data_IF_698495244408
#
_entry.id   IF_698495244408
#
_cell.length_a   1.000
_cell.length_b   1.000
_cell.length_c   1.000
_cell.angle_alpha   90.00
_cell.angle_beta   90.00
_cell.angle_gamma   90.00
#
_symmetry.space_group_name_H-M   'P 1'
#
loop_
_entity.id
_entity.type
_entity.pdbx_description
1 polymer ?
#
# COMPACT_ATOMS: atom_id res chain seq x y z
N UNK A 1 9.48 0.60 20.39
CA UNK A 1 8.41 1.99 19.97
C UNK A 1 9.29 3.14 20.00
N UNK A 2 9.31 4.11 19.26
CA UNK A 2 10.04 5.45 19.17
C UNK A 2 9.83 6.04 20.17
N UNK A 3 7.81 6.44 20.51
CA UNK A 3 8.12 7.62 21.45
C UNK A 3 7.43 6.52 22.37
N UNK A 4 7.51 6.35 23.45
CA UNK A 4 7.02 5.37 24.84
C UNK A 4 6.13 6.20 25.95
N UNK A 5 6.16 7.29 25.44
CA UNK A 5 4.80 7.80 26.69
C UNK A 5 4.26 9.56 25.65
N UNK A 6 3.23 10.32 26.32
CA UNK A 6 2.84 11.60 25.90
C UNK A 6 3.67 12.19 25.94
N UNK A 7 4.62 12.30 27.17
CA UNK A 7 5.64 13.13 27.64
C UNK A 7 6.72 13.38 26.30
N UNK A 8 7.23 12.09 25.85
CA UNK A 8 8.26 12.07 24.92
C UNK A 8 7.63 12.73 23.47
N UNK A 9 6.43 12.12 23.76
CA UNK A 9 5.80 12.65 22.16
C UNK A 9 5.48 14.19 21.85
N UNK A 10 5.52 14.84 22.97
CA UNK A 10 4.93 16.29 22.94
C UNK A 10 5.93 17.32 23.38
N UNK A 11 7.15 17.16 23.75
CA UNK A 11 8.90 17.06 23.91
C UNK A 11 9.37 16.93 22.62
N UNK A 12 9.45 16.12 21.89
CA UNK A 12 10.51 15.71 20.75
C UNK A 12 10.45 16.74 20.19
N UNK A 13 11.13 17.53 19.47
CA UNK A 13 11.26 18.92 18.03
C UNK A 13 11.04 17.65 16.84
N UNK A 14 11.43 16.80 16.93
CA UNK A 14 11.20 15.98 15.51
C UNK A 14 10.39 15.06 15.71
N UNK A 15 9.36 14.94 14.94
CA UNK A 15 8.40 13.85 15.17
C UNK A 15 8.24 12.55 13.77
N UNK A 16 8.14 11.46 14.11
CA UNK A 16 7.88 10.64 12.89
C UNK A 16 6.60 9.59 12.76
N UNK A 17 6.16 9.26 11.75
CA UNK A 17 5.12 8.59 11.98
C UNK A 17 4.76 7.79 10.85
N UNK A 18 4.08 6.94 10.52
CA UNK A 18 3.88 5.76 9.91
C UNK A 18 2.64 5.32 10.01
N UNK A 19 1.70 5.75 8.68
CA UNK A 19 0.35 5.71 8.60
C UNK A 19 -0.02 4.15 8.03
N UNK A 20 -1.05 3.79 8.86
CA UNK A 20 -1.45 2.40 7.72
C UNK A 20 -2.41 1.69 8.15
N UNK A 21 -3.14 0.90 7.51
CA UNK A 21 -4.80 0.71 7.89
C UNK A 21 -5.61 0.57 6.25
N UNK A 22 -6.75 0.20 6.12
CA UNK A 22 -7.11 -0.51 5.03
C UNK A 22 -7.79 1.01 4.27
N UNK A 23 -7.88 0.61 3.12
CA UNK A 23 -8.13 2.05 1.94
C UNK A 23 -9.11 2.66 2.32
N UNK A 24 -9.46 3.76 2.15
CA UNK A 24 -10.33 4.61 2.38
C UNK A 24 -10.35 5.33 4.07
N UNK A 25 -9.78 4.85 5.13
CA UNK A 25 -9.65 5.67 6.41
C UNK A 25 -8.91 6.54 6.41
N UNK A 26 -9.10 7.29 5.80
CA UNK A 26 -8.44 9.22 5.98
C UNK A 26 -6.07 9.12 5.89
N UNK A 27 -5.92 8.18 5.63
CA UNK A 27 -4.32 7.88 5.69
C UNK A 27 -4.13 9.13 4.42
N UNK A 28 -4.25 8.51 3.41
CA UNK A 28 -3.33 9.76 2.35
C UNK A 28 -3.71 11.53 3.00
N UNK A 29 -5.38 11.19 3.47
CA UNK A 29 -5.72 12.80 3.56
C UNK A 29 -5.10 13.22 4.98
N UNK A 30 -4.58 12.78 5.81
CA UNK A 30 -4.09 13.07 6.82
C UNK A 30 -2.54 13.56 6.50
N UNK A 31 -1.77 12.89 5.50
CA UNK A 31 -0.39 12.73 4.85
C UNK A 31 -0.72 14.12 4.20
N UNK A 32 -1.38 14.28 3.50
CA UNK A 32 -1.86 15.74 2.44
C UNK A 32 -1.69 16.70 3.66
N UNK A 33 -2.91 16.65 4.72
CA UNK A 33 -3.41 18.05 5.52
C UNK A 33 -1.67 18.23 6.74
N UNK A 34 -1.19 16.82 6.75
CA UNK A 34 0.36 17.35 7.43
C UNK A 34 1.05 18.13 6.53
N UNK A 35 1.60 17.72 4.95
CA UNK A 35 2.24 18.40 4.24
C UNK A 35 1.85 19.71 4.05
N UNK A 36 0.60 19.80 3.72
CA UNK A 36 -0.22 21.32 3.36
C UNK A 36 0.11 22.22 4.59
N UNK A 37 0.30 22.09 5.72
CA UNK A 37 0.31 22.72 7.04
C UNK A 37 2.00 23.16 7.07
N UNK A 38 2.76 22.60 6.22
CA UNK A 38 3.84 23.23 6.02
C UNK A 38 5.39 22.54 6.41
N UNK A 39 5.38 21.83 7.77
CA UNK A 39 6.48 21.48 8.12
C UNK A 39 6.67 19.79 8.46
N UNK A 40 5.44 19.38 7.58
CA UNK A 40 5.76 17.64 7.50
C UNK A 40 6.30 17.38 6.37
N UNK A 41 7.49 16.32 5.94
CA UNK A 41 7.84 15.36 5.07
C UNK A 41 6.70 14.47 4.58
N UNK A 42 6.22 14.45 3.79
CA UNK A 42 5.47 13.25 3.08
C UNK A 42 6.27 12.33 1.92
N UNK A 43 6.09 10.93 2.79
CA UNK A 43 6.76 10.18 2.01
C UNK A 43 5.57 9.38 2.10
N UNK A 44 5.55 8.66 0.71
CA UNK A 44 4.89 7.68 -0.06
C UNK A 44 5.09 6.46 -0.30
N UNK A 45 4.96 5.60 -0.03
CA UNK A 45 5.13 4.12 -0.10
C UNK A 45 4.90 3.53 -1.59
N UNK A 46 3.54 3.62 -2.02
CA UNK A 46 3.27 3.15 -3.19
C UNK A 46 3.47 4.31 -4.12
N UNK A 47 3.51 5.35 -4.22
CA UNK A 47 4.75 6.27 -5.06
C UNK A 47 5.97 6.07 -5.31
N UNK A 48 6.81 5.39 -4.44
CA UNK A 48 8.19 5.25 -4.45
C UNK A 48 8.23 3.81 -5.38
N UNK A 49 7.30 2.31 -4.68
CA UNK A 49 6.89 1.31 -5.29
C UNK A 49 6.62 1.84 -6.97
N UNK A 50 5.32 2.50 -7.26
CA UNK A 50 6.04 2.28 -8.69
C UNK A 50 6.90 3.44 -9.35
N UNK A 51 7.81 4.03 -8.94
CA UNK A 51 8.33 4.80 -9.70
C UNK A 51 10.04 4.55 -9.52
N UNK A 52 10.48 3.90 -8.21
CA UNK A 52 11.60 3.36 -8.32
C UNK A 52 11.69 1.92 -8.47
N UNK A 53 10.97 1.55 -7.91
CA UNK A 53 11.09 -0.09 -7.96
C UNK A 53 10.37 -0.83 -9.10
N UNK A 54 9.09 -0.37 -9.72
CA UNK A 54 8.07 -1.06 -10.54
C UNK A 54 8.49 0.00 -11.92
N UNK A 55 8.71 1.32 -12.04
CA UNK A 55 8.81 1.71 -13.14
C UNK A 55 9.21 1.52 -14.31
N UNK A 56 9.99 0.18 -14.50
CA UNK A 56 10.63 0.00 -15.64
C UNK A 56 9.38 -1.37 -16.37
N UNK A 57 9.18 -1.90 -15.12
CA UNK A 57 7.99 -3.01 -15.58
C UNK A 57 6.60 -2.71 -15.69
N UNK A 58 6.68 -1.46 -15.34
CA UNK A 58 5.09 -0.82 -15.83
C UNK A 58 5.16 -0.40 -17.42
N UNK A 59 6.28 0.29 -17.66
CA UNK A 59 6.93 0.86 -18.96
C UNK A 59 6.65 -0.02 -20.11
N UNK A 60 7.59 -1.40 -19.36
CA UNK A 60 7.89 -2.22 -20.16
C UNK A 60 6.27 -3.19 -20.46
N UNK A 61 5.60 -3.19 -19.57
CA UNK A 61 4.48 -3.84 -19.94
C UNK A 61 3.17 -3.11 -20.86
N UNK A 62 3.46 -1.25 -21.06
CA UNK A 62 2.89 -0.52 -21.65
C UNK A 62 3.49 -0.45 -23.26
N UNK A 63 5.16 -0.68 -23.19
CA UNK A 63 5.50 -1.39 -24.92
C UNK A 63 4.97 -2.56 -25.21
N UNK A 64 4.99 -3.80 -24.41
CA UNK A 64 4.64 -4.71 -25.27
C UNK A 64 3.00 -4.88 -25.16
N UNK A 65 2.27 -4.01 -24.96
CA UNK A 65 0.86 -3.84 -25.47
C UNK A 65 0.93 -3.22 -27.19
N UNK A 66 1.83 -1.94 -26.54
CA UNK A 66 1.89 -1.53 -28.22
C UNK A 66 2.57 -1.90 -29.11
N UNK A 67 3.31 -2.82 -29.11
CA UNK A 67 4.08 -3.78 -29.98
C UNK A 67 2.96 -4.36 -30.49
N UNK A 68 1.96 -5.05 -29.65
CA UNK A 68 0.86 -5.61 -31.06
C UNK A 68 0.58 -4.98 -31.87
N UNK A 69 0.55 -3.68 -32.27
CA UNK A 69 -0.16 -2.52 -33.22
C UNK A 69 0.94 -2.64 -34.07
N UNK A 70 1.09 -2.88 -35.52
CA UNK A 70 2.15 -2.96 -36.41
C UNK A 70 2.99 -1.31 -36.87
N UNK A 71 2.12 -0.36 -36.20
CA UNK A 71 2.59 1.06 -36.77
C UNK A 71 3.05 1.52 -35.59
N UNK A 72 2.41 1.36 -34.12
CA UNK A 72 3.74 1.66 -32.68
C UNK A 72 4.31 1.11 -32.56
N UNK A 73 4.72 -0.56 -33.16
CA UNK A 73 5.71 -1.33 -33.18
C UNK A 73 6.95 -0.25 -33.99
N UNK A 74 6.66 -0.30 -34.91
CA UNK A 74 7.78 0.18 -36.10
C UNK A 74 8.07 2.12 -35.32
N UNK A 75 7.74 2.88 -34.75
CA UNK A 75 7.61 3.82 -34.10
C UNK A 75 8.45 3.23 -33.02
N UNK A 76 8.49 2.82 -32.58
CA UNK A 76 9.05 2.30 -30.91
C UNK A 76 10.78 1.88 -31.49
N UNK A 77 10.50 0.50 -32.20
CA UNK A 77 11.73 -0.25 -33.01
C UNK A 77 13.13 1.27 -33.82
N UNK A 78 11.89 2.29 -34.33
CA UNK A 78 13.22 3.15 -34.59
C UNK A 78 13.57 3.77 -34.08
N UNK A 79 12.70 4.18 -32.49
CA UNK A 79 13.17 5.33 -31.39
C UNK A 79 12.49 6.69 -31.91
N UNK A 80 11.53 6.53 -32.74
CA UNK A 80 10.72 7.92 -33.17
C UNK A 80 9.71 8.25 -31.96
N UNK A 81 9.48 7.39 -31.06
CA UNK A 81 8.45 7.68 -29.64
C UNK A 81 9.76 6.90 -28.63
N UNK A 82 8.90 6.68 -27.97
CA UNK A 82 8.87 6.45 -26.18
C UNK A 82 7.79 6.55 -25.42
N UNK A 83 7.62 5.70 -24.49
CA UNK A 83 6.47 5.22 -23.57
C UNK A 83 7.06 5.47 -21.89
N UNK A 84 5.94 5.98 -20.97
CA UNK A 84 6.37 6.43 -20.38
C UNK A 84 5.49 5.90 -19.25
N UNK A 85 5.26 5.72 -17.83
CA UNK A 85 4.58 5.71 -16.83
C UNK A 85 4.43 6.91 -16.44
N UNK A 86 3.82 7.71 -16.31
CA UNK A 86 3.41 9.28 -15.13
C UNK A 86 2.42 8.76 -14.21
N UNK A 87 3.84 8.52 -12.87
CA UNK A 87 3.16 8.28 -11.83
C UNK A 87 3.04 9.99 -11.11
N UNK A 88 1.82 9.89 -10.40
CA UNK A 88 1.32 10.87 -9.53
C UNK A 88 1.03 10.19 -7.93
N UNK A 89 1.01 11.67 -6.81
CA UNK A 89 0.74 10.75 -5.96
C UNK A 89 -0.57 10.49 -5.56
N UNK A 90 -1.25 11.36 -5.85
CA UNK A 90 -2.83 11.02 -6.06
C UNK A 90 -3.50 9.93 -7.18
N UNK A 91 -2.64 9.54 -8.01
CA UNK A 91 -2.96 8.74 -9.32
C UNK A 91 -2.09 7.57 -9.87
N UNK A 92 -2.01 6.19 -8.99
CA UNK A 92 -1.14 5.21 -9.09
C UNK A 92 -2.15 4.06 -10.12
N UNK A 93 -2.81 4.49 -10.78
CA UNK A 93 -3.11 3.80 -11.47
C UNK A 93 -2.15 2.82 -12.38
N UNK A 94 -0.99 3.62 -13.40
CA UNK A 94 -0.22 2.49 -13.75
C UNK A 94 0.21 0.93 -13.02
N UNK A 95 0.45 1.28 -11.57
CA UNK A 95 0.79 0.24 -10.79
C UNK A 95 -0.32 -0.84 -10.65
N UNK A 96 -1.51 -0.24 -10.35
CA UNK A 96 -2.50 -1.09 -9.92
C UNK A 96 -2.66 -1.95 -11.89
N UNK A 97 -2.50 -1.35 -13.38
CA UNK A 97 -2.99 -1.60 -14.02
C UNK A 97 -1.51 -3.11 -13.91
N UNK A 98 -0.68 -2.67 -14.15
CA UNK A 98 0.38 -3.58 -14.48
C UNK A 98 -0.20 -4.70 -13.39
N UNK A 99 0.29 -4.57 -11.98
CA UNK A 99 -0.59 -6.20 -11.51
C UNK A 99 -1.34 -7.19 -12.20
N UNK A 100 -2.57 -6.44 -12.77
CA UNK A 100 -3.58 -7.10 -13.62
C UNK A 100 -4.60 -8.09 -12.47
N UNK A 101 -5.15 -8.80 -13.29
CA UNK A 101 -5.97 -9.76 -12.31
C UNK A 101 -5.60 -11.25 -13.28
N UNK A 102 -5.94 -11.96 -12.43
CA UNK A 102 -5.48 -13.39 -12.48
C UNK A 102 -6.81 -14.23 -13.56
N UNK A 103 -6.66 -14.58 -14.21
CA UNK A 103 -7.92 -15.86 -14.81
C UNK A 103 -7.84 -15.73 -16.57
N UNK A 104 -8.62 -15.88 -17.69
CA UNK A 104 -9.50 -15.99 -18.54
C UNK A 104 -8.46 -14.85 -19.73
N UNK A 105 -7.85 -15.18 -20.35
CA UNK A 105 -7.23 -13.78 -21.19
C UNK A 105 -8.12 -13.45 -22.13
N UNK A 106 -8.96 -14.46 -22.88
CA UNK A 106 -9.99 -13.81 -23.48
C UNK A 106 -11.28 -12.97 -22.80
N UNK A 107 -11.36 -12.53 -20.96
CA UNK A 107 -11.66 -11.83 -20.44
C UNK A 107 -10.49 -10.70 -19.93
N UNK A 108 -9.58 -10.51 -20.41
CA UNK A 108 -8.77 -9.48 -19.90
C UNK A 108 -7.85 -9.90 -18.64
N UNK A 109 -7.85 -11.35 -18.37
CA UNK A 109 -6.67 -12.23 -17.36
C UNK A 109 -5.68 -12.07 -17.72
N UNK A 110 -4.78 -12.21 -16.53
CA UNK A 110 -3.20 -12.96 -17.24
C UNK A 110 -3.72 -13.85 -16.60
N UNK A 111 -2.45 -15.43 -16.84
CA UNK A 111 -2.72 -16.60 -16.26
C UNK A 111 -2.03 -16.70 -15.25
N UNK A 112 -2.70 -17.65 -13.94
CA UNK A 112 -2.10 -17.17 -12.41
C UNK A 112 -0.67 -17.55 -12.43
N UNK A 113 -0.13 -18.01 -13.18
CA UNK A 113 1.91 -17.84 -13.45
C UNK A 113 2.21 -16.81 -13.31
N UNK A 114 1.89 -15.85 -14.23
CA UNK A 114 2.17 -14.65 -14.48
C UNK A 114 1.27 -13.50 -13.34
N UNK A 115 0.85 -13.74 -13.01
CA UNK A 115 0.09 -12.74 -11.60
C UNK A 115 0.88 -13.08 -10.87
N UNK A 116 1.69 -14.24 -9.88
CA UNK A 116 2.00 -14.43 -9.22
C UNK A 116 3.20 -14.18 -9.21
N UNK A 117 4.58 -14.04 -10.44
CA UNK A 117 5.43 -13.25 -11.09
C UNK A 117 5.57 -11.82 -10.35
N UNK A 118 4.18 -11.45 -10.50
CA UNK A 118 3.73 -10.09 -11.14
C UNK A 118 3.92 -9.17 -9.25
N UNK A 119 2.93 -10.26 -8.27
CA UNK A 119 3.06 -10.14 -7.02
C UNK A 119 4.28 -9.96 -6.44
N UNK A 120 5.26 -11.57 -6.37
CA UNK A 120 6.69 -11.28 -6.42
C UNK A 120 7.47 -10.65 -6.33
N UNK A 121 7.24 -9.17 -7.44
CA UNK A 121 7.92 -8.29 -8.10
C UNK A 121 7.35 -7.18 -6.66
N UNK A 122 6.34 -6.92 -6.60
CA UNK A 122 5.90 -6.00 -6.20
C UNK A 122 6.15 -6.17 -4.81
N UNK A 123 5.94 -7.12 -4.22
CA UNK A 123 6.36 -7.75 -2.50
C UNK A 123 8.44 -7.28 -2.31
N UNK A 124 8.93 -7.54 -4.02
CA UNK A 124 9.89 -6.90 -3.27
C UNK A 124 10.20 -5.23 -3.06
N UNK A 125 9.49 -4.97 -4.00
CA UNK A 125 9.83 -3.44 -4.30
C UNK A 125 8.48 -2.55 -2.99
N UNK A 126 7.79 -2.78 -2.90
CA UNK A 126 7.52 -2.90 -1.23
C UNK A 126 8.24 -2.86 -0.10
N UNK A 127 8.54 -3.88 0.16
CA UNK A 127 9.51 -4.25 1.48
C UNK A 127 10.71 -3.15 0.75
N UNK A 128 11.37 -3.06 0.05
CA UNK A 128 12.32 -2.10 -0.27
C UNK A 128 11.76 -0.66 0.15
N UNK A 129 10.84 -0.24 -1.04
CA UNK A 129 10.35 0.95 -0.18
C UNK A 129 9.82 1.41 0.86
N UNK A 130 9.25 0.41 1.77
CA UNK A 130 8.95 0.58 2.97
C UNK A 130 10.73 0.89 3.89
N UNK A 131 11.84 0.07 3.74
CA UNK A 131 13.09 0.32 4.25
C UNK A 131 13.99 1.27 4.01
N UNK A 132 13.10 2.29 2.60
CA UNK A 132 13.81 3.67 2.31
C UNK A 132 13.06 4.47 2.93
N UNK A 133 12.04 4.69 4.37
CA UNK A 133 12.16 5.43 4.64
C UNK A 133 13.19 6.22 5.43
N UNK A 134 13.89 5.05 6.16
CA UNK A 134 14.79 5.49 7.10
C UNK A 134 15.95 6.59 6.11
N UNK A 135 16.32 6.30 4.95
CA UNK A 135 16.48 7.18 3.98
C UNK A 135 16.49 8.30 3.93
N UNK A 136 14.76 8.43 3.44
CA UNK A 136 14.34 9.58 3.43
C UNK A 136 13.69 10.58 4.59
N UNK A 137 13.90 9.91 5.87
CA UNK A 137 13.72 10.54 6.88
C UNK A 137 15.43 11.41 6.98
N UNK A 138 15.86 11.13 7.02
CA UNK A 138 17.50 11.82 6.83
C UNK A 138 17.61 12.80 5.76
N UNK A 139 17.09 12.75 4.44
CA UNK A 139 17.04 13.52 3.50
C UNK A 139 15.77 14.36 3.79
N UNK A 140 14.87 14.39 4.27
CA UNK A 140 13.49 15.04 4.23
C UNK A 140 14.50 16.08 5.18
N UNK A 141 15.63 15.59 6.70
CA UNK A 141 16.38 16.95 7.57
C UNK A 141 17.15 17.61 6.55
N UNK A 142 18.32 16.86 5.80
CA UNK A 142 19.45 17.46 5.23
C UNK A 142 19.20 18.29 4.01
N UNK A 143 18.21 18.11 3.50
CA UNK A 143 18.06 18.87 1.55
C UNK A 143 17.04 19.84 1.98
N UNK A 144 16.24 19.34 2.95
CA UNK A 144 14.55 20.31 2.80
C UNK A 144 14.62 20.95 4.57
N UNK A 145 15.31 20.37 5.73
CA UNK A 145 15.26 20.93 6.82
C UNK A 145 13.91 20.24 7.60
N UNK A 146 13.13 19.66 6.89
CA UNK A 146 12.30 19.00 7.99
C UNK A 146 12.58 18.53 9.23
N UNK A 147 12.30 18.64 10.34
CA UNK A 147 11.69 17.85 11.86
C UNK A 147 10.72 17.47 11.78
N UNK A 148 9.91 17.25 10.91
CA UNK A 148 8.84 16.20 10.98
C UNK A 148 8.17 15.78 9.52
N UNK A 149 8.08 14.07 9.91
CA UNK A 149 7.81 13.02 8.73
C UNK A 149 6.62 12.05 8.59
N UNK A 150 5.64 11.84 7.77
CA UNK A 150 4.93 10.93 7.82
C UNK A 150 4.82 10.33 6.22
N UNK A 151 5.31 8.48 6.14
CA UNK A 151 5.01 7.74 6.02
C UNK A 151 3.74 7.11 5.45
N UNK A 152 3.14 7.56 4.51
CA UNK A 152 1.77 6.81 3.93
C UNK A 152 2.24 5.58 3.51
N UNK A 153 1.52 4.23 3.81
CA UNK A 153 1.86 3.59 3.51
C UNK A 153 1.03 2.90 2.28
N UNK A 154 0.99 1.55 1.74
CA UNK A 154 0.28 1.22 1.21
C UNK A 154 -1.29 0.34 2.14
N UNK A 155 -1.91 -0.15 1.74
CA UNK A 155 -3.43 -1.18 2.31
C UNK A 155 -2.78 -2.33 2.56
N UNK A 156 -1.30 -3.04 1.77
CA UNK A 156 -0.59 -3.96 1.85
C UNK A 156 0.66 -4.37 2.81
N UNK A 157 1.08 -3.47 3.31
CA UNK A 157 1.94 -3.38 4.28
C UNK A 157 1.88 -5.08 5.06
N UNK A 158 0.89 -5.42 5.64
CA UNK A 158 0.70 -6.40 6.07
C UNK A 158 0.97 -7.74 5.81
N UNK A 159 1.13 -7.36 4.03
CA UNK A 159 1.44 -8.74 3.28
C UNK A 159 2.85 -8.83 3.55
N UNK A 160 3.49 -7.87 3.91
CA UNK A 160 5.21 -8.20 3.56
C UNK A 160 5.34 -8.55 5.25
N UNK A 161 4.53 -8.06 5.79
CA UNK A 161 5.40 -8.27 7.56
C UNK A 161 4.94 -9.16 8.09
N UNK A 162 5.80 -9.95 8.94
CA UNK A 162 5.24 -11.28 9.69
C UNK A 162 4.56 -10.63 11.57
N UNK A 163 3.89 -10.51 11.60
CA UNK A 163 3.34 -10.11 12.64
C UNK A 163 3.63 -10.57 13.79
N UNK A 164 3.22 -12.32 13.65
CA UNK A 164 3.61 -12.75 14.42
C UNK A 164 4.98 -12.97 15.03
N UNK A 165 6.48 -12.52 14.69
CA UNK A 165 7.77 -12.40 14.71
C UNK A 165 7.86 -11.22 15.48
N UNK A 166 8.39 -11.00 16.44
CA UNK A 166 8.57 -9.31 16.93
C UNK A 166 10.05 -9.27 15.68
N UNK A 167 11.12 -10.11 15.99
CA UNK A 167 12.30 -9.63 14.88
C UNK A 167 11.30 -9.98 13.45
N UNK A 168 10.59 -9.61 13.02
CA UNK A 168 10.22 -9.16 11.55
C UNK A 168 11.31 -7.83 11.00
N UNK A 169 12.25 -7.97 10.15
CA UNK A 169 13.19 -7.31 9.21
C UNK A 169 12.58 -5.69 9.38
N UNK A 170 11.43 -5.74 8.56
CA UNK A 170 10.63 -4.90 8.08
C UNK A 170 10.54 -3.56 9.35
N UNK A 171 9.34 -4.42 10.45
CA UNK A 171 9.53 -3.79 11.68
C UNK A 171 9.96 -3.29 12.54
N UNK A 172 10.63 -4.17 12.63
CA UNK A 172 12.17 -4.08 14.12
C UNK A 172 13.18 -3.09 13.28
N UNK A 173 13.37 -2.91 11.90
CA UNK A 173 13.96 -1.25 11.32
C UNK A 173 12.74 -0.29 11.61
N UNK A 174 11.87 -0.04 11.27
CA UNK A 174 10.98 0.74 11.24
C UNK A 174 10.47 1.14 12.61
N UNK A 175 10.48 0.96 13.02
CA UNK A 175 9.69 1.07 14.34
C UNK A 175 11.01 1.83 15.37
N UNK A 176 12.17 1.82 14.70
CA UNK A 176 13.69 2.87 15.49
C UNK A 176 13.39 3.70 15.32
N UNK A 177 12.65 4.20 13.67
CA UNK A 177 12.58 5.64 13.31
C UNK A 177 11.68 6.22 12.83
N UNK A 178 10.19 5.38 13.02
CA UNK A 178 8.78 5.78 12.77
C UNK A 178 7.86 5.86 14.14
N UNK A 179 6.80 6.11 14.35
CA UNK A 179 5.92 5.46 15.57
C UNK A 179 4.69 4.86 14.03
N UNK A 180 4.31 3.56 14.17
CA UNK A 180 3.24 3.18 13.58
C UNK A 180 2.19 3.21 13.63
N UNK A 181 1.12 3.79 13.03
CA UNK A 181 -0.01 4.35 13.66
C UNK A 181 -1.37 3.20 12.80
N UNK A 182 -2.10 2.28 13.12
CA UNK A 182 -3.05 2.16 12.69
C UNK A 182 -4.33 2.81 12.36
N UNK A 183 -4.61 2.73 11.52
CA UNK A 183 -6.21 3.49 11.70
C UNK A 183 -7.22 2.46 11.18
N UNK A 184 -7.93 2.34 12.55
CA UNK A 184 -8.99 1.01 13.29
C UNK A 184 -10.45 1.59 12.16
N UNK A 185 -10.89 1.02 11.20
CA UNK A 185 -12.32 1.21 10.53
C UNK A 185 -13.35 0.04 11.48
N UNK A 186 -14.47 0.77 11.36
CA UNK A 186 -15.65 -0.29 11.66
C UNK A 186 -16.03 -1.31 10.82
N UNK A 187 -17.00 -1.94 11.05
CA UNK A 187 -17.17 -2.91 10.41
C UNK A 187 -18.15 -2.57 9.01
N UNK A 188 -18.91 -1.29 9.28
CA UNK A 188 -19.43 -0.18 8.35
C UNK A 188 -19.00 0.22 7.21
N UNK A 189 -17.36 0.73 8.10
CA UNK A 189 -16.23 0.87 6.92
C UNK A 189 -16.05 -0.12 6.08
N UNK A 190 -16.03 -1.54 6.76
CA UNK A 190 -15.44 -2.78 5.92
C UNK A 190 -16.34 -3.16 4.73
N UNK A 191 -17.78 -3.10 4.83
CA UNK A 191 -18.84 -3.15 3.77
C UNK A 191 -19.44 -2.25 2.81
N UNK A 192 -18.98 -0.74 3.15
CA UNK A 192 -18.85 -0.19 2.38
C UNK A 192 -17.26 -0.02 1.05
N UNK A 193 -15.84 -0.38 1.40
CA UNK A 193 -15.19 -0.47 1.03
C UNK A 193 -15.41 -2.09 -0.18
N UNK A 194 -16.26 -3.03 0.25
CA UNK A 194 -16.58 -4.59 -0.18
C UNK A 194 -17.71 -4.03 -1.80
N UNK A 195 -18.64 -2.57 -1.21
CA UNK A 195 -19.67 -2.43 -1.94
C UNK A 195 -19.07 -1.62 -3.48
N UNK A 196 -18.36 -0.97 -3.32
CA UNK A 196 -17.57 0.26 -3.68
C UNK A 196 -16.35 -1.03 -4.79
N UNK A 197 -15.64 -1.76 -3.96
CA UNK A 197 -14.77 -2.30 -5.02
C UNK A 197 -15.81 -3.41 -5.87
N UNK A 198 -17.04 -3.90 -5.65
CA UNK A 198 -17.77 -4.71 -6.29
C UNK A 198 -18.13 -3.69 -7.45
N UNK A 199 -18.29 -2.73 -6.99
CA UNK A 199 -18.73 -1.67 -8.35
C UNK A 199 -17.46 -1.60 -9.62
N UNK A 200 -16.68 -1.41 -8.96
CA UNK A 200 -14.97 -1.09 -9.61
C UNK A 200 -13.61 -1.78 -9.17
N UNK A 201 -13.61 -3.57 -9.54
CA UNK A 201 -13.28 -4.34 -9.08
C UNK A 201 -11.87 -4.03 -9.49
N UNK A 202 -10.57 -3.66 -8.94
CA UNK A 202 -9.12 -3.16 -8.87
C UNK A 202 -8.32 -4.24 -9.01
N UNK A 203 -6.94 -4.70 -9.16
CA UNK A 203 -6.14 -5.41 -9.19
C UNK A 203 -5.43 -5.08 -7.64
N UNK A 204 -5.67 -6.68 -7.07
CA UNK A 204 -4.97 -6.28 -5.35
C UNK A 204 -3.58 -6.95 -5.74
N UNK A 205 -2.87 -6.74 -4.55
CA UNK A 205 -1.31 -7.47 -3.92
C UNK A 205 -1.86 -8.23 -2.54
N UNK A 206 -1.61 -9.79 -2.79
CA UNK A 206 -1.89 -10.45 -1.76
C UNK A 206 -0.53 -11.52 -1.26
N UNK A 207 -0.40 -11.89 -0.09
CA UNK A 207 0.86 -12.17 0.02
C UNK A 207 0.79 -13.76 -0.69
N UNK A 208 1.81 -14.56 -1.16
CA UNK A 208 2.32 -15.70 -1.80
C UNK A 208 1.33 -17.05 -1.20
N UNK A 209 0.93 -17.50 0.17
CA UNK A 209 0.19 -18.52 0.32
C UNK A 209 -1.17 -18.21 0.51
N UNK A 210 -1.43 -17.30 1.14
CA UNK A 210 -2.76 -16.88 0.78
C UNK A 210 -3.31 -16.48 -0.19
N UNK A 211 -2.53 -15.94 -1.30
CA UNK A 211 -3.02 -16.50 -2.62
C UNK A 211 -3.56 -17.75 -3.37
N UNK A 212 -2.15 -18.49 -2.92
CA UNK A 212 -2.58 -19.55 -3.49
C UNK A 212 -3.39 -20.40 -2.94
N UNK A 213 -3.96 -20.26 -1.62
CA UNK A 213 -5.09 -20.78 -0.68
C UNK A 213 -6.25 -20.16 -1.54
N UNK A 214 -6.41 -18.97 -1.85
CA UNK A 214 -7.71 -18.28 -2.31
C UNK A 214 -8.08 -18.91 -3.70
N UNK A 215 -7.08 -19.05 -4.40
CA UNK A 215 -7.03 -19.18 -6.04
C UNK A 215 -7.52 -21.04 -6.09
N UNK A 216 -6.66 -21.93 -5.40
CA UNK A 216 -7.37 -23.16 -4.91
C UNK A 216 -9.04 -23.43 -4.75
N UNK A 217 -9.20 -22.59 -3.92
CA UNK A 217 -10.37 -22.96 -2.78
C UNK A 217 -11.68 -22.24 -3.59
N UNK A 218 -11.42 -20.93 -4.76
CA UNK A 218 -12.47 -20.71 -5.42
C UNK A 218 -12.42 -21.47 -6.84
N UNK A 219 -11.18 -22.06 -7.41
CA UNK A 219 -11.70 -22.93 -8.29
C UNK A 219 -12.54 -23.94 -7.90
N UNK A 220 -12.06 -24.63 -6.42
CA UNK A 220 -12.91 -25.73 -6.33
C UNK A 220 -14.26 -25.14 -6.10
N UNK A 221 -14.31 -24.20 -5.52
CA UNK A 221 -15.77 -23.68 -4.95
C UNK A 221 -16.89 -23.38 -6.31
N UNK A 222 -15.87 -22.98 -7.48
CA UNK A 222 -17.10 -23.04 -8.86
C UNK A 222 -16.83 -23.91 -9.66
N UNK A 223 -16.37 -25.08 -9.18
CA UNK A 223 -15.39 -26.55 -10.18
C UNK A 223 -15.63 -26.23 -11.59
N UNK A 224 -14.37 -25.08 -11.83
CA UNK A 224 -13.83 -24.71 -13.01
C UNK A 224 -12.06 -24.92 -12.91
N UNK A 225 -12.23 -24.84 -14.46
CA UNK A 225 -10.13 -24.95 -14.70
C UNK A 225 -9.69 -23.46 -14.34
N UNK A 226 -8.69 -23.35 -14.49
CA UNK A 226 -7.77 -22.22 -14.77
C UNK A 226 -8.17 -20.87 -15.48
N UNK A 227 -8.62 -21.85 -16.68
CA UNK A 227 -8.60 -21.57 -18.24
C UNK A 227 -9.80 -20.28 -18.49
N UNK A 228 -10.76 -20.91 -17.16
CA UNK A 228 -12.16 -20.39 -17.49
C UNK A 228 -12.72 -19.15 -16.20
N UNK A 229 -11.49 -18.91 -15.24
CA UNK A 229 -11.91 -17.95 -14.85
C UNK A 229 -12.35 -16.89 -14.68
N UNK A 230 -12.87 -16.02 -14.63
CA UNK A 230 -13.69 -14.31 -14.47
C UNK A 230 -12.67 -13.51 -13.67
N UNK A 231 -11.60 -12.95 -14.32
CA UNK A 231 -11.03 -12.56 -13.68
C UNK A 231 -11.51 -11.24 -12.54
N UNK A 232 -12.26 -11.01 -13.08
CA UNK A 232 -13.76 -9.72 -11.90
C UNK A 232 -14.13 -10.48 -10.79
N UNK A 233 -14.65 -11.48 -11.05
CA UNK A 233 -15.30 -12.82 -10.24
C UNK A 233 -14.58 -12.88 -9.25
N UNK A 234 -13.06 -13.58 -9.43
CA UNK A 234 -12.51 -13.78 -8.79
C UNK A 234 -11.80 -12.77 -7.77
N UNK A 235 -11.38 -11.58 -7.91
CA UNK A 235 -10.84 -10.70 -7.57
C UNK A 235 -12.01 -10.39 -6.33
N UNK A 236 -13.47 -9.83 -7.00
CA UNK A 236 -14.38 -9.63 -6.01
C UNK A 236 -14.83 -10.33 -5.09
N UNK A 237 -14.87 -12.26 -5.40
CA UNK A 237 -14.71 -12.87 -4.34
C UNK A 237 -13.90 -12.76 -2.84
N UNK A 238 -12.63 -12.84 -3.58
CA UNK A 238 -11.14 -12.82 -3.10
C UNK A 238 -10.77 -11.44 -1.87
N UNK A 239 -11.64 -10.73 -2.44
CA UNK A 239 -11.41 -9.37 -1.90
C UNK A 239 -12.44 -9.06 -0.42
N UNK A 240 -13.30 -9.87 0.11
CA UNK A 240 -13.89 -9.85 1.06
C UNK A 240 -12.70 -10.89 2.53
N UNK A 241 -12.51 -11.91 1.44
CA UNK A 241 -11.31 -12.77 1.99
C UNK A 241 -10.21 -11.84 2.33
N UNK A 242 -9.30 -11.14 1.35
CA UNK A 242 -8.66 -10.37 2.10
C UNK A 242 -8.85 -9.43 3.08
N UNK A 243 -9.43 -8.46 3.59
CA UNK A 243 -10.27 -7.70 4.42
C UNK A 243 -9.99 -8.60 5.63
N UNK A 244 -11.08 -10.16 5.90
CA UNK A 244 -11.17 -10.55 7.16
C UNK A 244 -9.53 -10.97 7.43
N UNK A 245 -8.68 -11.80 6.22
CA UNK A 245 -7.40 -11.91 6.67
C UNK A 245 -6.39 -10.78 7.37
N UNK A 246 -6.73 -9.80 6.89
CA UNK A 246 -5.72 -8.09 6.96
C UNK A 246 -6.08 -8.10 8.41
N UNK A 247 -7.42 -7.83 8.83
CA UNK A 247 -7.62 -6.91 10.13
C UNK A 247 -7.32 -7.44 10.96
N UNK A 248 -6.95 -8.64 11.76
CA UNK A 248 -6.30 -9.02 12.65
C UNK A 248 -4.61 -8.72 13.01
N UNK A 249 -3.69 -8.78 11.30
CA UNK A 249 -2.35 -8.36 11.42
C UNK A 249 -2.23 -7.26 11.12
N UNK A 250 -3.35 -6.08 10.78
CA UNK A 250 -2.96 -5.07 11.18
C UNK A 250 -3.22 -4.33 12.75
N UNK A 251 -3.90 -5.09 13.70
CA UNK A 251 -3.99 -4.83 15.04
C UNK A 251 -2.75 -5.75 15.61
N UNK A 252 -2.69 -6.64 15.44
CA UNK A 252 -1.13 -7.02 15.75
C UNK A 252 0.17 -6.32 15.88
N UNK A 253 0.29 -5.47 14.34
CA UNK A 253 1.42 -4.93 13.93
C UNK A 253 1.28 -3.55 15.27
N UNK A 254 0.10 -3.13 15.40
CA UNK A 254 0.08 -2.21 16.16
C UNK A 254 0.69 -2.36 17.87
N UNK A 255 -0.53 -3.22 17.92
CA UNK A 255 0.05 -4.02 19.50
C UNK A 255 1.76 -4.15 19.51
N UNK A 256 1.89 -4.71 18.80
CA UNK A 256 3.44 -4.90 18.78
C UNK A 256 4.39 -3.79 18.60
N UNK A 257 4.84 -3.03 17.63
CA UNK A 257 4.88 -1.79 17.27
C UNK A 257 4.69 -0.45 17.37
N UNK A 258 3.13 -0.39 17.62
CA UNK A 258 3.00 1.22 17.42
C UNK A 258 1.34 1.89 18.49
N UNK A 259 0.99 2.17 17.69
CA UNK A 259 -0.51 2.64 18.09
C UNK A 259 -1.72 2.52 17.32
N UNK A 260 -2.69 2.71 18.07
CA UNK A 260 -4.63 2.41 16.89
C UNK A 260 -4.97 3.63 17.21
N UNK A 261 -5.41 4.43 16.10
CA UNK A 261 -6.18 5.77 16.31
C UNK A 261 -8.04 4.91 15.66
N UNK A 262 -8.68 5.50 15.78
CA UNK A 262 -10.24 5.33 15.32
C UNK A 262 -10.12 6.18 13.96
N UNK A 263 -10.98 5.93 13.18
CA UNK A 263 -10.79 6.43 12.18
C UNK A 263 -12.09 7.77 12.07
N UNK A 264 -13.35 7.13 13.00
CA UNK A 264 -14.15 8.22 13.81
C UNK A 264 -13.24 9.63 14.18
N UNK A 265 -12.27 9.11 14.86
CA UNK A 265 -11.24 10.20 15.55
C UNK A 265 -10.16 10.85 14.19
N UNK A 266 -10.14 10.41 13.74
CA UNK A 266 -9.29 10.94 12.84
C UNK A 266 -9.88 11.83 11.60
N UNK A 267 -11.34 11.43 11.35
CA UNK A 267 -12.07 12.05 10.31
C UNK A 267 -12.68 13.60 11.24
N UNK A 268 -12.54 13.71 12.67
CA UNK A 268 -12.29 14.90 13.15
C UNK A 268 -11.53 15.86 13.01
N UNK A 269 -10.14 15.10 12.49
CA UNK A 269 -9.16 16.24 12.57
C UNK A 269 -8.89 17.42 11.20
N UNK A 270 -8.95 18.05 12.26
CA UNK A 270 -8.47 20.03 11.26
C UNK A 270 -7.33 20.31 10.88
N UNK A 271 -6.23 19.94 11.49
CA UNK A 271 -5.23 20.83 11.69
C UNK A 271 -3.68 19.91 11.57
N UNK A 272 -2.59 19.71 11.85
CA UNK A 272 -1.82 19.18 12.58
C UNK A 272 -1.68 18.91 13.74
N UNK A 273 -1.81 20.29 14.37
CA UNK A 273 -2.19 19.93 15.82
C UNK A 273 -3.14 19.41 16.58
N UNK A 274 -4.34 19.24 15.48
CA UNK A 274 -5.38 18.49 16.62
C UNK A 274 -4.68 17.00 15.96
N UNK A 275 -4.45 16.47 15.16
CA UNK A 275 -3.27 15.07 14.77
C UNK A 275 -2.22 15.38 15.85
N UNK A 276 -1.39 15.76 16.03
CA UNK A 276 -0.23 15.16 17.27
C UNK A 276 -1.06 15.67 18.50
N UNK A 277 -2.15 16.49 18.56
CA UNK A 277 -2.96 15.89 19.87
C UNK A 277 -3.93 14.94 20.20
N UNK A 278 -3.87 13.83 19.10
CA UNK A 278 -4.42 12.68 19.10
C UNK A 278 -3.79 12.02 19.48
N UNK A 279 -2.74 11.60 18.75
CA UNK A 279 -1.59 10.75 19.21
C UNK A 279 -1.18 11.06 20.53
N UNK A 280 -1.02 11.66 20.94
CA UNK A 280 -0.27 12.43 22.20
C UNK A 280 -1.06 11.24 23.29
N UNK A 281 -2.95 11.48 22.73
CA UNK A 281 -3.77 11.04 23.89
C UNK A 281 -3.95 9.55 23.80
N UNK A 282 -3.50 8.74 22.83
CA UNK A 282 -3.44 7.31 22.31
C UNK A 282 -2.20 6.75 22.71
N UNK A 283 -0.93 7.42 23.16
CA UNK A 283 0.20 6.47 23.76
C UNK A 283 -0.05 6.58 25.51
N UNK A 284 0.48 5.03 25.55
CA UNK A 284 0.06 4.80 26.87
C UNK A 284 1.23 5.44 27.50
N UNK A 285 1.26 5.60 28.80
CA UNK A 285 2.85 6.42 29.92
C UNK A 285 3.16 4.78 30.22
#
# INVERSE_FOLDING_TARGET
MLYKSPSDWNTSQSKSIMLFGMSGLGKTYISELLRNNGDWFHYSVDYRIGTRYMGEHIADNFKKEAMSNPFLAKLLQTDAIYISANMKFNDLSPLSTYLGKPGDPSKGGIPFKEYMRRQKLHRDAEINSMLDTVHFIQRAKSLYDYDKFVCDTSGSVVEIVNCDDQDDKVMKTLSQYVLPIWIEGTEEHTEELVKRFTKAPKPMYYSENFLIECWNNFLKEKNIPETQVDPNEFIVWGYRKLLENRLPRYRKIAENWGIILKASDVAKVKSADNFTSLISANLKG
#
